data_IF_407702881103
#
_entry.id   IF_407702881103
#
_cell.length_a   1.000
_cell.length_b   1.000
_cell.length_c   1.000
_cell.angle_alpha   90.00
_cell.angle_beta   90.00
_cell.angle_gamma   90.00
#
_symmetry.space_group_name_H-M   'P 1'
#
loop_
_entity.id
_entity.type
_entity.pdbx_description
1 polymer ?
#
# COMPACT_ATOMS: atom_id res chain seq x y z
N UNK A 1 8.07 13.56 23.39
CA UNK A 1 8.52 14.21 22.44
C UNK A 1 8.47 13.39 21.25
N UNK A 2 9.13 12.34 21.10
CA UNK A 2 8.91 11.43 20.08
C UNK A 2 7.26 10.94 19.75
N UNK A 3 6.50 10.50 20.54
CA UNK A 3 5.60 9.80 20.64
C UNK A 3 3.99 11.21 20.24
N UNK A 4 4.49 11.85 20.62
CA UNK A 4 3.54 13.31 19.98
C UNK A 4 3.55 13.64 18.30
N UNK A 5 5.26 13.77 18.23
CA UNK A 5 5.90 13.60 17.00
C UNK A 5 4.72 11.92 15.78
N UNK A 6 4.99 10.85 16.56
CA UNK A 6 4.74 9.63 15.82
C UNK A 6 3.49 9.72 15.49
N UNK A 7 2.63 9.70 16.36
CA UNK A 7 1.12 9.66 16.77
C UNK A 7 0.00 10.76 16.44
N UNK A 8 0.77 11.91 16.33
CA UNK A 8 -0.02 13.19 16.28
C UNK A 8 0.60 14.16 15.22
N UNK A 9 1.42 14.02 14.69
CA UNK A 9 2.03 15.21 13.85
C UNK A 9 1.10 15.13 12.48
N UNK A 10 0.06 13.88 12.11
CA UNK A 10 -1.30 15.05 11.06
C UNK A 10 -2.23 15.54 11.47
N UNK A 11 -2.26 15.45 13.26
CA UNK A 11 -3.64 16.60 13.76
C UNK A 11 -3.83 17.81 13.15
N UNK A 12 -4.76 18.45 13.17
CA UNK A 12 -5.26 19.78 12.27
C UNK A 12 -5.05 20.72 13.08
N UNK A 13 -4.37 20.43 14.32
CA UNK A 13 -3.91 21.25 15.51
C UNK A 13 -2.58 21.29 15.60
N UNK A 14 -2.29 22.46 16.60
CA UNK A 14 -0.33 22.64 16.79
C UNK A 14 -1.10 22.03 18.48
N UNK A 15 0.15 20.83 18.92
CA UNK A 15 0.69 20.91 19.97
C UNK A 15 1.50 21.48 20.73
N UNK A 16 1.62 21.75 21.93
CA UNK A 16 3.00 22.42 22.50
C UNK A 16 3.22 21.16 23.56
N UNK A 17 4.30 20.73 23.51
CA UNK A 17 5.08 20.17 24.35
C UNK A 17 6.01 20.91 24.95
N UNK A 18 6.02 21.37 26.49
CA UNK A 18 6.18 22.04 27.20
C UNK A 18 7.48 21.24 28.11
N UNK A 19 8.76 21.48 28.45
CA UNK A 19 9.45 20.88 29.41
C UNK A 19 10.63 22.32 29.88
N UNK A 20 10.87 21.88 31.39
CA UNK A 20 11.76 22.63 31.69
C UNK A 20 12.93 23.81 31.29
N UNK A 21 12.91 23.39 30.04
CA UNK A 21 14.09 24.03 29.46
C UNK A 21 13.66 23.92 27.49
N UNK A 22 12.68 23.46 27.04
CA UNK A 22 12.34 24.54 25.96
C UNK A 22 10.62 23.88 25.37
N UNK A 23 10.34 24.88 24.18
CA UNK A 23 8.85 24.55 24.07
C UNK A 23 8.82 23.87 22.63
N UNK A 24 8.30 22.61 22.23
CA UNK A 24 7.91 22.55 21.26
C UNK A 24 6.92 21.92 20.39
N UNK A 25 6.62 22.34 19.67
CA UNK A 25 5.34 22.37 18.36
C UNK A 25 4.97 21.17 17.68
N UNK A 26 4.16 20.53 17.57
CA UNK A 26 3.94 18.98 17.07
C UNK A 26 2.44 19.41 16.40
N UNK A 27 2.26 18.86 14.73
CA UNK A 27 1.22 18.49 14.73
C UNK A 27 1.04 19.41 13.21
N UNK A 28 -0.21 19.57 12.53
CA UNK A 28 -0.46 20.11 11.35
C UNK A 28 0.40 20.00 10.15
N UNK A 29 1.56 19.11 10.12
CA UNK A 29 1.73 18.22 9.22
C UNK A 29 1.04 18.25 7.76
N UNK A 30 1.11 18.46 6.67
CA UNK A 30 0.67 17.78 5.09
C UNK A 30 0.61 16.53 5.23
N UNK A 31 -0.36 15.28 5.39
CA UNK A 31 -0.33 14.43 4.96
C UNK A 31 0.15 14.07 3.49
N UNK A 32 0.79 13.03 3.36
CA UNK A 32 1.95 12.45 1.92
C UNK A 32 1.03 12.09 0.77
N UNK A 33 -0.10 11.49 1.23
CA UNK A 33 -1.48 12.06 0.34
C UNK A 33 -2.04 12.54 -0.21
N UNK A 34 -2.15 13.91 0.75
CA UNK A 34 -2.04 15.37 0.29
C UNK A 34 -1.27 16.45 -0.98
N UNK A 35 0.24 15.57 -0.96
CA UNK A 35 1.15 15.97 -1.49
C UNK A 35 0.56 15.97 -3.14
N UNK A 36 1.62 16.77 -3.75
CA UNK A 36 1.74 17.12 -5.25
C UNK A 36 2.60 15.14 -5.70
N UNK A 37 2.16 14.85 -6.71
CA UNK A 37 3.36 13.71 -7.40
C UNK A 37 4.70 13.61 -7.06
N UNK A 38 5.28 14.60 -7.46
CA UNK A 38 6.75 14.76 -7.30
C UNK A 38 7.27 14.88 -5.78
N UNK A 39 6.30 15.63 -4.57
CA UNK A 39 6.47 15.42 -3.11
C UNK A 39 6.64 14.36 -2.46
N UNK A 40 4.93 13.62 -3.20
CA UNK A 40 5.09 11.69 -2.84
C UNK A 40 6.19 10.93 -3.01
N UNK A 41 6.98 11.24 -3.78
CA UNK A 41 8.15 10.10 -4.44
C UNK A 41 9.12 10.86 -3.63
N UNK A 42 9.16 12.00 -3.61
CA UNK A 42 10.66 12.62 -2.41
C UNK A 42 10.27 12.16 -1.20
N UNK A 43 8.78 12.16 -0.72
CA UNK A 43 8.52 11.57 0.86
C UNK A 43 9.49 10.28 0.96
N UNK A 44 8.67 9.48 -0.24
CA UNK A 44 8.83 8.02 0.12
C UNK A 44 9.69 7.73 -0.11
N UNK A 45 10.84 8.19 -0.99
CA UNK A 45 12.66 7.95 -0.71
C UNK A 45 13.56 8.28 0.54
N UNK A 46 12.53 9.44 1.50
CA UNK A 46 13.42 9.31 2.63
C UNK A 46 12.43 8.94 3.98
N UNK A 47 11.45 8.41 3.43
CA UNK A 47 11.02 7.64 5.01
C UNK A 47 10.65 5.74 4.48
N UNK A 48 10.66 5.36 3.28
CA UNK A 48 10.40 4.23 2.98
C UNK A 48 12.01 3.33 3.07
N UNK A 49 12.35 2.06 3.44
CA UNK A 49 13.49 1.25 3.50
C UNK A 49 13.60 1.41 1.58
N UNK A 50 12.86 1.22 1.33
CA UNK A 50 12.91 1.50 -0.53
C UNK A 50 12.51 2.36 -1.29
N UNK A 51 12.85 2.98 -2.52
CA UNK A 51 12.19 3.53 -3.45
C UNK A 51 11.29 2.69 -4.05
N UNK A 52 9.71 4.07 -3.90
CA UNK A 52 8.68 3.17 -4.14
C UNK A 52 9.07 3.55 -6.37
N UNK A 53 8.83 1.91 -6.77
CA UNK A 53 9.00 1.97 -8.01
C UNK A 53 7.59 2.37 -9.36
N UNK A 54 6.59 2.90 -8.39
CA UNK A 54 5.18 3.50 -8.39
C UNK A 54 4.36 3.98 -7.04
N UNK A 55 3.60 4.82 -7.22
CA UNK A 55 2.41 5.29 -6.02
C UNK A 55 0.78 5.77 -6.82
N UNK A 56 0.01 4.34 -6.10
CA UNK A 56 -1.39 4.37 -6.76
C UNK A 56 -2.05 5.34 -5.50
N UNK A 57 -2.87 6.44 -5.97
CA UNK A 57 -3.31 6.65 -5.16
C UNK A 57 -4.71 6.25 -4.89
N UNK A 58 -5.03 6.57 -3.60
CA UNK A 58 -5.95 5.19 -3.32
C UNK A 58 -7.40 6.01 -2.60
N UNK A 59 -8.56 6.34 -2.99
CA UNK A 59 -9.92 6.99 -2.37
C UNK A 59 -10.79 6.15 -2.45
N UNK A 60 -11.22 6.11 -1.10
CA UNK A 60 -13.02 4.98 -1.25
C UNK A 60 -13.78 5.96 0.04
N UNK A 61 -14.41 6.66 -0.79
CA UNK A 61 -15.19 7.83 0.35
C UNK A 61 -16.01 6.71 1.10
N UNK A 62 -16.56 5.63 0.57
CA UNK A 62 -17.70 5.08 1.36
C UNK A 62 -17.16 4.97 2.73
N UNK A 63 -15.70 4.56 2.96
CA UNK A 63 -15.26 4.29 4.40
C UNK A 63 -14.21 5.59 4.26
N UNK A 64 -14.13 6.48 3.98
CA UNK A 64 -13.40 7.74 4.32
C UNK A 64 -12.17 7.66 4.13
N UNK A 65 -11.50 6.73 3.30
CA UNK A 65 -10.51 5.95 3.01
C UNK A 65 -10.03 7.22 1.98
N UNK A 66 -8.52 7.98 2.35
CA UNK A 66 -7.47 8.57 1.48
C UNK A 66 -5.96 7.98 1.62
N UNK A 67 -5.59 7.84 0.54
CA UNK A 67 -4.25 7.37 1.08
C UNK A 67 -3.74 6.80 -0.45
N UNK A 68 -2.17 6.84 -0.31
CA UNK A 68 -1.57 6.11 -1.53
C UNK A 68 -0.94 4.45 -0.83
N UNK A 69 -0.44 3.63 -2.38
CA UNK A 69 -0.43 2.24 -2.52
C UNK A 69 0.81 2.51 -2.69
N UNK A 70 2.15 2.42 -2.42
CA UNK A 70 3.26 2.34 -2.80
C UNK A 70 3.67 1.18 -3.39
N UNK A 71 4.23 0.93 -4.67
CA UNK A 71 4.88 -0.46 -5.14
C UNK A 71 5.61 -0.83 -4.67
N UNK A 72 6.55 -2.10 -4.39
CA UNK A 72 7.73 -1.76 -3.99
C UNK A 72 8.31 -1.71 -5.54
N UNK A 73 9.65 -1.62 -5.63
CA UNK A 73 11.05 -2.34 -6.28
C UNK A 73 11.67 -2.96 -6.08
N UNK A 74 11.32 -4.41 -4.79
CA UNK A 74 12.04 -5.26 -4.51
C UNK A 74 11.07 -5.82 -4.13
N UNK A 75 11.76 -7.41 -4.32
CA UNK A 75 10.55 -8.58 -4.30
C UNK A 75 10.34 -8.82 -2.42
N UNK A 76 8.94 -8.87 -2.34
CA UNK A 76 8.70 -8.68 -0.86
C UNK A 76 8.31 -9.86 -0.40
N UNK A 77 8.39 -10.18 0.70
CA UNK A 77 7.64 -11.71 1.34
C UNK A 77 6.45 -11.14 1.59
N UNK A 78 5.61 -12.57 1.28
CA UNK A 78 4.16 -12.37 1.82
C UNK A 78 3.27 -11.99 2.63
N UNK A 79 4.41 -11.90 3.84
CA UNK A 79 4.26 -11.87 5.27
C UNK A 79 4.44 -10.79 5.92
N UNK A 80 5.18 -9.48 4.71
CA UNK A 80 5.22 -8.30 5.23
C UNK A 80 3.66 -7.00 5.51
N UNK A 81 3.08 -7.59 5.95
CA UNK A 81 2.66 -6.52 6.24
C UNK A 81 2.36 -5.04 7.13
N UNK A 82 3.23 -4.19 6.18
CA UNK A 82 3.67 -2.77 6.27
C UNK A 82 2.86 -1.98 6.21
N UNK A 83 1.48 -2.00 6.33
CA UNK A 83 0.71 -0.46 6.41
C UNK A 83 0.24 0.42 7.26
N UNK A 84 0.52 1.69 6.66
CA UNK A 84 0.59 2.39 7.83
C UNK A 84 -0.79 3.06 7.69
N UNK A 85 -1.92 3.03 8.64
CA UNK A 85 -3.05 3.68 8.62
C UNK A 85 -3.16 4.60 10.07
N UNK A 86 -3.55 5.46 9.51
CA UNK A 86 -4.45 6.65 10.16
C UNK A 86 -6.15 6.86 10.06
N UNK A 87 -6.14 7.00 11.67
CA UNK A 87 -7.54 7.34 11.75
C UNK A 87 -8.00 8.58 12.52
N UNK A 88 -8.78 9.42 11.48
CA UNK A 88 -9.08 10.92 11.94
C UNK A 88 -7.56 11.82 12.23
N UNK A 89 -6.44 11.59 11.50
CA UNK A 89 -5.11 11.81 11.43
C UNK A 89 -4.39 11.21 12.71
N UNK A 90 -4.81 11.00 13.26
CA UNK A 90 -4.08 9.85 14.46
C UNK A 90 -3.59 8.75 13.64
N UNK A 91 -2.17 8.53 13.93
CA UNK A 91 -1.53 7.18 13.61
C UNK A 91 -2.34 5.80 14.46
N UNK A 92 -2.76 4.93 14.08
CA UNK A 92 -3.73 3.72 14.37
C UNK A 92 -2.23 2.69 14.11
N UNK A 93 -1.70 2.19 13.33
CA UNK A 93 -0.80 0.98 13.22
C UNK A 93 0.17 1.53 12.40
N UNK A 94 1.53 0.99 12.29
CA UNK A 94 2.12 0.89 10.85
C UNK A 94 2.48 -0.31 10.65
N UNK A 95 1.79 -1.27 11.34
CA UNK A 95 1.76 -2.50 10.47
C UNK A 95 0.37 -3.31 10.66
N UNK A 96 -0.49 -2.66 9.75
CA UNK A 96 -2.08 -2.39 10.16
C UNK A 96 -2.13 -3.88 8.88
N UNK A 97 -3.02 -5.20 9.57
CA UNK A 97 -3.49 -5.82 8.46
C UNK A 97 -5.01 -5.78 8.06
N UNK A 98 -4.79 -6.63 6.61
CA UNK A 98 -6.24 -6.49 6.62
C UNK A 98 -7.16 -5.51 5.57
N UNK A 99 -6.45 -4.07 5.80
CA UNK A 99 -6.39 -3.62 4.99
C UNK A 99 -6.76 -3.15 3.23
N UNK A 100 -5.45 -4.29 3.01
CA UNK A 100 -5.17 -4.48 1.57
C UNK A 100 -5.07 -6.10 1.84
N UNK A 101 -5.98 -6.48 0.31
CA UNK A 101 -5.96 -7.46 -0.42
C UNK A 101 -4.41 -8.55 -0.50
N UNK A 102 -4.38 -9.67 0.43
CA UNK A 102 -3.18 -10.31 0.77
C UNK A 102 -2.50 -10.60 -0.59
N UNK A 103 -3.18 -10.57 -1.95
CA UNK A 103 -2.36 -11.09 -3.29
C UNK A 103 -1.93 -9.73 -3.22
N UNK A 104 -1.93 -8.30 -3.05
CA UNK A 104 -1.06 -7.52 -3.07
C UNK A 104 -0.37 -7.05 -2.39
N UNK A 105 0.56 -8.09 -2.01
CA UNK A 105 1.39 -8.44 -1.35
C UNK A 105 2.77 -7.30 -1.54
N UNK A 106 2.88 -6.61 -2.84
CA UNK A 106 4.07 -5.70 -3.39
C UNK A 106 3.95 -4.23 -3.33
N UNK A 107 2.54 -4.05 -2.40
CA UNK A 107 2.23 -2.64 -2.18
C UNK A 107 2.50 -2.65 -0.69
N UNK A 108 2.64 -1.21 -0.69
CA UNK A 108 2.48 -0.59 0.89
C UNK A 108 1.90 0.36 0.68
N UNK A 109 0.69 0.50 1.69
CA UNK A 109 -0.49 1.06 1.57
C UNK A 109 -0.16 2.25 2.97
N UNK A 110 -0.22 3.41 3.04
CA UNK A 110 -0.31 4.46 3.75
C UNK A 110 -1.42 5.42 3.40
N UNK A 111 -2.27 5.44 4.24
CA UNK A 111 -3.36 6.53 4.02
C UNK A 111 -4.52 6.69 5.53
N UNK A 112 -5.56 7.57 5.38
CA UNK A 112 -5.88 7.61 6.78
C UNK A 112 -7.59 7.11 6.32
N UNK A 113 -7.96 6.52 7.32
CA UNK A 113 -9.56 5.95 7.28
C UNK A 113 -10.72 6.63 8.86
N UNK A 114 -11.41 7.37 8.03
CA UNK A 114 -12.27 8.23 8.70
C UNK A 114 -13.77 7.12 9.54
N UNK A 115 -13.85 6.45 8.51
CA UNK A 115 -15.43 5.90 8.90
C UNK A 115 -14.81 3.95 9.32
N UNK A 116 -13.53 3.62 9.36
CA UNK A 116 -13.27 2.53 9.83
C UNK A 116 -13.72 2.17 11.28
N UNK A 117 -13.76 0.66 11.90
CA UNK A 117 -13.82 0.88 13.28
C UNK A 117 -12.91 0.17 13.93
N UNK A 118 -12.22 0.78 14.77
CA UNK A 118 -11.17 -0.04 15.41
C UNK A 118 -11.34 -0.80 16.38
N UNK A 119 -10.31 -1.61 16.45
CA UNK A 119 -10.49 -2.72 17.84
C UNK A 119 -10.37 -2.27 19.05
N UNK A 120 -10.87 -2.77 20.23
CA UNK A 120 -10.97 -2.21 21.22
C UNK A 120 -9.35 -1.77 21.93
N UNK A 121 -8.05 -2.84 21.17
CA UNK A 121 -7.16 -1.83 22.12
C UNK A 121 -7.03 -0.40 21.10
N UNK A 122 -7.33 -0.17 19.89
CA UNK A 122 -7.73 0.76 19.40
C UNK A 122 -5.83 0.61 18.32
N UNK A 123 -4.74 -0.31 18.47
CA UNK A 123 -3.58 -1.00 17.27
C UNK A 123 -4.36 -1.55 15.60
N UNK A 124 -5.16 -1.93 15.32
CA UNK A 124 -5.74 -2.33 14.42
C UNK A 124 -6.96 -1.87 14.02
N UNK A 125 -7.61 -2.06 12.65
CA UNK A 125 -8.90 -2.43 12.01
C UNK A 125 -9.93 -3.58 12.66
N UNK A 126 -11.22 -3.38 13.33
CA UNK A 126 -12.24 -4.32 13.57
C UNK A 126 -12.20 -5.05 11.96
N UNK A 127 -12.62 -6.65 12.18
CA UNK A 127 -12.88 -7.18 10.51
C UNK A 127 -13.79 -7.34 10.51
N UNK A 128 -15.22 -5.97 9.85
CA UNK A 128 -16.14 -5.76 9.52
C UNK A 128 -16.68 -5.94 8.29
N UNK A 129 -17.97 -5.82 8.13
CA UNK A 129 -18.40 -5.34 6.03
C UNK A 129 -17.64 -4.22 5.50
N UNK A 130 -17.27 -3.07 6.45
CA UNK A 130 -17.24 -2.26 5.96
C UNK A 130 -15.47 -2.24 5.46
N UNK A 131 -14.45 -2.97 6.47
CA UNK A 131 -13.61 -3.03 5.78
C UNK A 131 -13.39 -3.94 4.74
N UNK A 132 -14.01 -4.98 4.58
CA UNK A 132 -14.36 -6.31 3.56
C UNK A 132 -14.25 -5.01 2.01
N UNK A 133 -15.38 -4.46 2.10
CA UNK A 133 -15.80 -3.50 1.16
C UNK A 133 -14.58 -2.77 0.69
N UNK A 134 -13.97 -2.14 1.61
CA UNK A 134 -12.99 -0.95 1.21
C UNK A 134 -11.64 -1.75 0.73
N UNK A 135 -11.29 -3.26 1.69
CA UNK A 135 -10.10 -3.99 0.98
C UNK A 135 -10.83 -4.22 0.06
N UNK A 136 -11.54 -4.81 -0.70
CA UNK A 136 -11.77 -5.29 -2.28
C UNK A 136 -11.99 -3.48 -3.11
N UNK A 137 -12.46 -2.44 -2.77
CA UNK A 137 -12.20 -1.28 -3.39
C UNK A 137 -11.02 -1.17 -3.42
N UNK A 138 -9.83 -1.06 -2.82
CA UNK A 138 -8.58 -1.05 -2.91
C UNK A 138 -7.78 -1.54 -3.79
N UNK A 139 -8.36 -3.05 -3.66
CA UNK A 139 -7.81 -4.20 -4.45
C UNK A 139 -8.07 -3.86 -6.04
N UNK A 140 -9.01 -3.44 -6.16
CA UNK A 140 -9.99 -2.34 -7.59
C UNK A 140 -8.81 -1.56 -8.04
N UNK A 141 -8.73 -0.58 -7.59
CA UNK A 141 -7.54 0.48 -7.64
C UNK A 141 -6.43 -0.62 -8.49
N UNK A 142 -5.28 -1.12 -7.36
CA UNK A 142 -4.27 -2.06 -7.65
C UNK A 142 -4.56 -2.44 -9.13
N UNK A 143 -5.44 -3.48 -8.94
CA UNK A 143 -5.57 -4.28 -10.22
C UNK A 143 -5.72 -2.91 -11.54
N UNK A 144 -6.73 -2.28 -11.33
CA UNK A 144 -6.64 -1.13 -12.67
C UNK A 144 -5.55 -0.35 -12.96
N UNK A 145 -4.50 -0.12 -11.87
CA UNK A 145 -3.05 0.27 -12.02
C UNK A 145 -2.22 -0.90 -12.59
N UNK A 146 -2.26 -2.33 -12.47
CA UNK A 146 -1.78 -3.60 -13.05
C UNK A 146 -2.06 -3.16 -14.40
N UNK A 147 -3.31 -2.76 -15.10
CA UNK A 147 -3.86 -3.03 -16.55
C UNK A 147 -3.63 -2.16 -17.72
N UNK A 148 -3.48 -0.79 -16.32
CA UNK A 148 -3.04 0.45 -17.35
C UNK A 148 -1.42 -0.03 -17.45
N UNK A 149 -0.76 -0.64 -16.85
CA UNK A 149 0.32 -0.58 -16.83
C UNK A 149 1.07 -1.29 -18.10
N UNK A 150 0.20 -2.66 -17.85
CA UNK A 150 0.32 -3.74 -19.10
C UNK A 150 -0.33 -2.64 -20.47
N UNK A 151 -1.19 -2.22 -20.82
CA UNK A 151 -1.20 -1.49 -21.45
C UNK A 151 -0.45 -0.44 -21.88
N UNK A 152 -0.43 0.74 -20.93
CA UNK A 152 0.73 1.86 -21.74
C UNK A 152 1.99 1.87 -21.60
N UNK A 153 2.45 0.99 -20.48
CA UNK A 153 3.85 0.91 -20.45
C UNK A 153 4.60 -0.41 -20.29
N UNK A 154 5.02 -1.26 -21.44
CA UNK A 154 5.20 -2.86 -21.07
C UNK A 154 6.30 -3.07 -20.91
N UNK A 155 7.23 -1.97 -20.90
CA UNK A 155 8.61 -2.20 -20.71
C UNK A 155 8.82 -2.28 -19.12
N UNK A 156 8.09 -1.27 -18.67
CA UNK A 156 8.00 -1.17 -16.52
C UNK A 156 7.09 -2.30 -16.45
N UNK A 157 6.26 -2.55 -17.27
CA UNK A 157 5.24 -4.10 -16.52
C UNK A 157 6.46 -5.34 -16.81
N UNK A 158 7.10 -5.68 -18.00
CA UNK A 158 7.58 -6.56 -17.53
C UNK A 158 9.00 -6.18 -16.68
N UNK A 159 9.48 -5.31 -16.11
CA UNK A 159 10.38 -4.78 -15.21
C UNK A 159 9.56 -5.67 -13.30
N UNK A 160 8.44 -5.17 -13.38
CA UNK A 160 7.30 -5.59 -12.37
C UNK A 160 7.19 -6.76 -12.05
N UNK A 161 6.61 -7.71 -13.26
CA UNK A 161 6.58 -9.03 -13.27
C UNK A 161 7.99 -9.91 -13.57
N UNK A 162 9.30 -9.69 -13.97
CA UNK A 162 10.20 -10.07 -13.18
C UNK A 162 11.13 -9.63 -12.00
N UNK A 163 10.60 -8.68 -10.97
CA UNK A 163 10.97 -8.77 -9.72
C UNK A 163 10.05 -9.48 -9.13
N UNK A 164 8.51 -9.36 -9.04
CA UNK A 164 7.88 -10.47 -8.38
C UNK A 164 7.57 -11.53 -8.89
N UNK A 165 7.91 -12.01 -9.73
CA UNK A 165 7.65 -13.69 -10.30
C UNK A 165 7.33 -14.51 -9.29
N UNK A 166 8.08 -14.69 -8.37
CA UNK A 166 7.97 -15.85 -7.29
C UNK A 166 6.91 -15.39 -6.77
N UNK A 167 6.65 -14.40 -6.15
CA UNK A 167 5.41 -14.07 -5.30
C UNK A 167 3.96 -14.06 -5.62
N UNK A 168 3.89 -13.67 -7.39
CA UNK A 168 2.89 -13.66 -8.13
C UNK A 168 2.37 -14.94 -8.39
N UNK A 169 3.25 -16.13 -8.09
CA UNK A 169 3.34 -17.26 -8.63
C UNK A 169 2.75 -18.16 -7.27
N UNK A 170 2.89 -17.51 -6.11
CA UNK A 170 2.20 -17.76 -5.32
C UNK A 170 0.96 -17.35 -4.69
N UNK A 171 0.65 -16.55 -5.32
CA UNK A 171 -0.62 -15.58 -4.97
C UNK A 171 -1.65 -16.34 -5.90
N UNK A 172 -1.00 -16.25 -7.25
CA UNK A 172 -1.96 -17.06 -7.88
C UNK A 172 -2.64 -18.45 -8.08
N UNK A 173 -2.04 -18.69 -7.11
CA UNK A 173 -3.10 -19.91 -6.44
C UNK A 173 -4.56 -19.86 -5.36
N UNK A 174 -4.56 -18.76 -5.16
CA UNK A 174 -5.29 -18.17 -4.23
C UNK A 174 -6.32 -17.21 -4.73
N UNK A 175 -6.25 -16.59 -5.52
CA UNK A 175 -6.72 -15.39 -6.01
C UNK A 175 -6.76 -15.64 -7.63
N UNK A 176 -8.16 -16.08 -8.34
CA UNK A 176 -8.08 -15.88 -9.88
C UNK A 176 -7.74 -14.96 -10.57
N UNK A 177 -8.03 -13.54 -10.28
CA UNK A 177 -7.22 -13.07 -11.14
C UNK A 177 -5.51 -12.92 -11.07
N UNK A 178 -4.95 -13.06 -10.16
CA UNK A 178 -3.72 -13.10 -9.94
C UNK A 178 -3.81 -14.53 -10.73
N UNK A 179 -3.98 -15.70 -11.19
CA UNK A 179 -3.80 -16.56 -11.78
C UNK A 179 -3.90 -16.47 -13.22
N UNK A 180 -4.79 -15.54 -13.55
CA UNK A 180 -4.79 -15.14 -15.16
C UNK A 180 -3.87 -14.21 -15.39
N UNK A 181 -3.50 -13.60 -14.71
CA UNK A 181 -2.41 -12.16 -15.07
C UNK A 181 -0.94 -13.54 -15.04
N UNK A 182 -0.54 -14.49 -13.94
CA UNK A 182 0.63 -15.15 -13.78
C UNK A 182 0.60 -16.04 -15.36
N UNK A 183 -0.49 -16.72 -15.27
CA UNK A 183 -0.48 -17.30 -16.61
C UNK A 183 -0.43 -16.89 -18.05
N UNK A 184 -0.62 -15.59 -18.52
CA UNK A 184 -0.58 -14.64 -19.46
C UNK A 184 0.94 -14.03 -19.33
N UNK A 185 1.52 -13.99 -18.03
CA UNK A 185 2.79 -13.19 -18.29
C UNK A 185 3.90 -13.16 -17.82
N UNK A 186 3.73 -14.34 -16.22
CA UNK A 186 5.21 -14.73 -16.04
C UNK A 186 5.44 -16.02 -16.42
N UNK A 187 6.95 -15.97 -17.04
CA UNK A 187 7.31 -17.16 -17.61
C UNK A 187 7.55 -18.03 -16.74
N UNK A 188 7.50 -19.20 -16.92
CA UNK A 188 7.52 -20.53 -16.52
C UNK A 188 8.50 -21.77 -17.37
N UNK A 189 9.48 -22.15 -16.46
CA UNK A 189 9.92 -23.02 -17.25
C UNK A 189 9.37 -24.10 -18.19
N UNK A 190 9.72 -24.48 -19.17
CA UNK A 190 9.21 -25.75 -19.87
C UNK A 190 10.24 -26.43 -20.42
N UNK A 191 9.90 -27.48 -21.22
CA UNK A 191 11.08 -28.56 -22.00
C UNK A 191 11.41 -27.48 -23.49
N UNK A 192 10.51 -26.32 -23.95
CA UNK A 192 10.90 -25.79 -24.83
C UNK A 192 11.28 -23.91 -24.74
N UNK A 193 11.22 -23.86 -23.37
CA UNK A 193 12.21 -22.61 -23.16
C UNK A 193 11.36 -21.97 -21.99
N UNK A 194 11.70 -20.94 -21.06
CA UNK A 194 10.71 -20.24 -20.28
C UNK A 194 9.82 -18.97 -21.00
N UNK A 195 8.66 -19.46 -20.94
CA UNK A 195 7.52 -18.67 -21.76
C UNK A 195 6.38 -18.88 -20.93
N UNK A 196 5.59 -17.77 -21.13
CA UNK A 196 4.37 -17.84 -20.04
C UNK A 196 3.32 -18.63 -20.55
N UNK A 197 2.69 -19.15 -19.77
CA UNK A 197 1.86 -20.74 -19.79
C UNK A 197 0.87 -20.29 -21.30
N UNK A 198 0.00 -19.05 -21.31
CA UNK A 198 -0.42 -19.15 -22.26
C UNK A 198 0.03 -19.08 -23.59
N UNK A 199 1.36 -18.73 -23.90
CA UNK A 199 1.98 -18.35 -24.76
C UNK A 199 2.13 -20.18 -25.26
N UNK A 200 2.36 -21.00 -24.24
CA UNK A 200 3.22 -22.90 -24.53
C UNK A 200 1.74 -23.36 -24.83
N UNK A 201 0.27 -23.08 -24.66
CA UNK A 201 -0.56 -23.63 -25.23
C UNK A 201 -0.89 -23.41 -27.02
#
# INVERSE_FOLDING_TARGET
>A
RALVDEFASLLPISIEVRSDSASTFHGNETPVWELEPSQQQQWCDEHLASSGMDIIPIDVPAAGVKGIAVVSQRPNTLSSSNHTVYAKKMLVSRTCEGIVPQWAYFVRFIGNANYLRLTASREQLSDDELLENTREAIGSEIRAWLEEMAKNSPSRFNEFISTHAMGLRAVAMRDPYMLDLTARYVPMESTVGAAPILTLL
#
